data_IF_503561927020
#
_entry.id   IF_503561927020
#
_cell.length_a   1.000
_cell.length_b   1.000
_cell.length_c   1.000
_cell.angle_alpha   90.00
_cell.angle_beta   90.00
_cell.angle_gamma   90.00
#
_symmetry.space_group_name_H-M   'P 1'
#
loop_
_entity.id
_entity.type
_entity.pdbx_description
1 polymer ?
#
# COMPACT_ATOMS: atom_id res chain seq x y z
N UNK A 1 1.46 0.82 11.82
CA UNK A 1 -0.03 0.63 11.99
C UNK A 1 -0.21 -0.33 13.44
N UNK A 2 -1.45 0.27 13.52
CA UNK A 2 -2.08 -1.04 14.86
C UNK A 2 -2.61 -2.42 14.74
N UNK A 3 -2.50 -2.71 13.36
CA UNK A 3 -2.47 -4.20 12.89
C UNK A 3 -0.88 -4.26 12.08
N UNK A 4 -0.17 -5.39 12.47
CA UNK A 4 0.69 -5.47 11.71
C UNK A 4 0.59 -6.18 10.16
N UNK A 5 1.42 -5.70 8.92
CA UNK A 5 0.99 -6.61 7.50
C UNK A 5 1.89 -7.64 7.99
N UNK A 6 1.48 -8.77 7.23
CA UNK A 6 1.90 -10.16 6.89
C UNK A 6 3.17 -10.23 6.01
N UNK A 7 2.76 -9.12 5.09
CA UNK A 7 4.21 -8.80 4.36
C UNK A 7 4.11 -7.56 4.07
N UNK A 8 5.52 -7.20 2.99
CA UNK A 8 5.86 -5.87 2.93
C UNK A 8 6.47 -5.84 1.67
N UNK A 9 5.83 -5.55 0.28
CA UNK A 9 7.34 -5.98 -0.34
C UNK A 9 7.62 -4.48 -1.06
N UNK A 10 8.51 -3.91 -1.17
CA UNK A 10 9.09 -3.39 -1.65
C UNK A 10 9.99 -3.60 -3.20
N UNK A 11 10.05 -3.14 -4.20
CA UNK A 11 9.84 -2.77 -5.39
C UNK A 11 10.57 -1.82 -5.57
N UNK A 12 11.39 -1.91 -5.25
CA UNK A 12 12.58 -0.53 -6.17
C UNK A 12 13.12 -1.19 -7.80
N UNK A 13 12.09 0.57 -8.30
CA UNK A 13 12.46 -0.07 -10.09
C UNK A 13 13.38 0.94 -10.68
N UNK A 14 14.21 0.53 -10.10
CA UNK A 14 15.74 0.88 -11.09
C UNK A 14 16.15 2.82 -10.07
N UNK A 15 16.15 2.48 -8.73
CA UNK A 15 16.34 4.25 -8.08
C UNK A 15 18.06 4.31 -8.57
N UNK A 16 18.61 5.28 -8.63
CA UNK A 16 20.03 5.94 -8.80
C UNK A 16 20.78 6.21 -7.50
N UNK A 17 19.81 6.32 -6.01
CA UNK A 17 20.23 6.80 -5.09
C UNK A 17 20.73 5.82 -3.97
N UNK A 18 20.50 6.36 -2.59
CA UNK A 18 20.62 4.61 -1.66
C UNK A 18 19.63 3.95 -1.35
N UNK A 19 18.09 4.33 -2.04
CA UNK A 19 16.97 3.48 -1.60
C UNK A 19 17.38 2.49 -1.57
N UNK A 20 17.87 1.69 -2.55
CA UNK A 20 18.04 0.01 -2.36
C UNK A 20 18.70 -0.16 -0.90
N UNK A 21 20.10 0.54 -0.35
CA UNK A 21 20.66 0.44 0.78
C UNK A 21 19.44 0.08 1.95
N UNK A 22 18.75 1.69 2.01
CA UNK A 22 17.64 1.78 2.70
C UNK A 22 16.67 0.95 2.68
N UNK A 23 15.93 0.51 1.82
CA UNK A 23 14.92 -0.61 1.70
C UNK A 23 15.09 -1.84 2.17
N UNK A 24 16.77 -2.20 1.71
CA UNK A 24 17.32 -3.72 2.18
C UNK A 24 17.29 -3.70 3.59
N UNK A 25 17.69 -2.39 4.42
CA UNK A 25 18.01 -2.53 5.59
C UNK A 25 16.96 -2.60 6.81
N UNK A 26 15.39 -3.02 6.39
CA UNK A 26 14.29 -3.07 6.97
C UNK A 26 14.37 -4.75 7.29
N UNK A 27 13.91 -5.16 8.49
CA UNK A 27 13.46 -6.56 8.71
C UNK A 27 12.61 -7.47 8.25
N UNK A 28 12.26 -8.65 8.33
CA UNK A 28 10.94 -8.92 7.91
C UNK A 28 10.22 -8.35 8.81
N UNK A 29 8.38 -8.35 8.04
CA UNK A 29 7.97 -8.60 7.14
C UNK A 29 8.44 -8.13 6.08
N UNK A 30 8.99 -7.28 5.68
CA UNK A 30 9.90 -6.57 4.53
C UNK A 30 10.98 -7.19 3.46
N UNK A 31 10.27 -7.82 2.69
CA UNK A 31 10.95 -8.03 1.67
C UNK A 31 11.21 -7.04 0.62
N UNK A 32 12.94 -7.03 -0.23
CA UNK A 32 13.06 -6.47 -1.34
C UNK A 32 13.58 -6.89 -2.29
N UNK A 33 12.85 -6.13 -3.46
CA UNK A 33 13.32 -6.78 -4.87
C UNK A 33 13.85 -5.00 -5.49
N UNK A 34 14.31 -5.51 -6.62
CA UNK A 34 15.54 -4.35 -7.59
C UNK A 34 14.85 -4.85 -8.82
N UNK A 35 14.48 -4.40 -9.99
CA UNK A 35 14.80 -4.37 -11.22
C UNK A 35 15.17 -3.08 -11.64
N UNK A 36 15.25 -3.71 -13.40
CA UNK A 36 15.25 -2.59 -14.37
C UNK A 36 14.38 -1.60 -14.73
N UNK A 37 14.64 0.01 -14.44
CA UNK A 37 13.34 0.89 -14.57
C UNK A 37 12.77 0.71 -15.88
N UNK A 38 10.53 0.20 -15.30
CA UNK A 38 9.89 0.11 -16.21
C UNK A 38 8.55 0.70 -16.01
N UNK A 39 8.51 1.42 -14.72
CA UNK A 39 7.54 2.67 -14.42
C UNK A 39 6.63 1.84 -13.26
N UNK A 40 5.72 2.34 -12.42
CA UNK A 40 5.17 1.69 -11.37
C UNK A 40 4.06 1.01 -11.88
N UNK A 41 3.72 0.55 -13.48
CA UNK A 41 2.63 -0.55 -13.20
C UNK A 41 3.79 -1.72 -13.39
N UNK A 42 4.84 -1.90 -14.16
CA UNK A 42 5.45 -2.78 -14.23
C UNK A 42 6.29 -3.21 -12.69
N UNK A 43 6.58 -2.14 -11.61
CA UNK A 43 6.84 -2.54 -10.52
C UNK A 43 5.53 -3.33 -9.60
N UNK A 44 4.27 -2.91 -9.55
CA UNK A 44 2.92 -3.51 -9.26
C UNK A 44 3.22 -4.89 -9.97
N UNK A 45 2.79 -4.84 -11.09
CA UNK A 45 2.41 -6.14 -11.72
C UNK A 45 3.59 -7.26 -11.32
N UNK A 46 5.11 -6.54 -11.05
CA UNK A 46 6.22 -7.69 -10.35
C UNK A 46 5.80 -7.96 -9.03
N UNK A 47 5.55 -7.25 -8.09
CA UNK A 47 4.95 -7.05 -6.58
C UNK A 47 3.60 -7.91 -6.51
N UNK A 48 2.80 -8.08 -7.33
CA UNK A 48 1.46 -9.20 -7.34
C UNK A 48 1.45 -10.23 -7.53
N UNK A 49 2.93 -10.70 -8.29
CA UNK A 49 3.19 -12.37 -8.63
C UNK A 49 4.04 -12.94 -7.25
N UNK A 50 4.36 -11.82 -6.48
CA UNK A 50 5.51 -12.28 -5.20
C UNK A 50 4.32 -11.92 -3.58
N UNK A 51 2.87 -11.40 -3.92
CA UNK A 51 1.92 -11.28 -2.63
C UNK A 51 1.36 -12.76 -2.04
N UNK A 52 1.27 -12.81 -1.15
CA UNK A 52 0.91 -14.13 -0.65
C UNK A 52 -0.49 -13.76 0.60
N UNK A 53 -0.40 -12.51 0.78
CA UNK A 53 -1.94 -12.44 1.38
C UNK A 53 -2.78 -12.34 1.09
N UNK A 54 -4.34 -12.37 1.76
CA UNK A 54 -5.33 -12.37 1.10
C UNK A 54 -5.75 -10.64 0.79
N UNK A 55 -5.72 -9.57 1.14
CA UNK A 55 -5.37 -8.35 0.48
C UNK A 55 -4.13 -7.90 -0.01
N UNK A 56 -4.15 -7.10 -0.79
CA UNK A 56 -3.18 -6.17 -1.39
C UNK A 56 -3.52 -4.68 -0.91
N UNK A 57 -2.47 -3.57 -0.18
CA UNK A 57 -2.47 -2.78 -0.35
C UNK A 57 -1.72 -1.88 -0.86
N UNK A 58 -1.46 -1.52 -1.99
CA UNK A 58 -0.71 -0.63 -2.99
C UNK A 58 -0.44 0.78 -2.07
N UNK A 59 0.88 0.82 -1.98
CA UNK A 59 0.84 2.34 -1.00
C UNK A 59 2.57 2.93 -1.65
N UNK A 60 2.72 3.99 -2.05
CA UNK A 60 3.54 4.60 -2.33
C UNK A 60 4.57 5.27 -1.31
N UNK A 61 5.64 5.27 -2.12
CA UNK A 61 6.81 5.36 -1.14
C UNK A 61 7.06 6.97 -0.47
N UNK A 62 6.53 8.17 -0.86
CA UNK A 62 6.33 9.32 -0.92
C UNK A 62 5.04 9.27 0.23
N UNK A 63 4.22 8.61 0.28
CA UNK A 63 2.95 8.60 1.50
C UNK A 63 3.28 7.75 2.91
N UNK A 64 2.48 8.61 3.76
CA UNK A 64 2.50 8.44 5.39
C UNK A 64 1.06 7.96 5.84
N UNK A 65 0.99 6.41 6.02
CA UNK A 65 -0.02 6.08 6.27
C UNK A 65 -0.72 6.26 7.81
N UNK A 66 -2.30 6.55 7.83
CA UNK A 66 -2.20 6.79 9.32
C UNK A 66 -1.87 5.60 10.30
N UNK A 67 -1.94 5.72 11.66
CA UNK A 67 -1.90 4.64 12.54
C UNK A 67 -2.91 3.37 12.49
N UNK A 68 -4.13 3.46 12.04
CA UNK A 68 -5.22 2.78 12.21
C UNK A 68 -5.77 2.48 10.68
N UNK A 69 -4.82 2.79 9.93
CA UNK A 69 -5.64 2.73 8.30
C UNK A 69 -5.42 1.25 7.70
N UNK A 70 -5.04 0.18 8.37
CA UNK A 70 -4.80 -0.87 7.94
C UNK A 70 -5.99 -2.04 8.86
N UNK A 71 -5.98 -1.34 10.12
CA UNK A 71 -7.22 -1.59 10.76
C UNK A 71 -8.75 -1.32 10.13
N UNK A 72 -8.76 -0.35 9.51
CA UNK A 72 -10.00 0.07 9.25
C UNK A 72 -10.26 -0.34 7.75
N UNK A 73 -9.42 -0.48 7.01
CA UNK A 73 -9.82 -1.40 5.37
C UNK A 73 -10.40 -2.63 6.38
N UNK A 74 -9.96 -3.38 6.98
CA UNK A 74 -9.88 -5.06 7.69
C UNK A 74 -11.37 -4.82 7.91
N UNK A 75 -11.49 -3.76 8.90
CA UNK A 75 -13.19 -3.71 9.54
C UNK A 75 -13.88 -3.12 8.19
N UNK A 76 -13.56 -2.40 7.07
CA UNK A 76 -14.54 -2.34 5.83
C UNK A 76 -15.01 -3.85 5.21
N UNK A 77 -13.38 -4.51 4.88
CA UNK A 77 -14.07 -5.80 4.35
C UNK A 77 -14.93 -6.83 5.75
N UNK A 78 -15.07 -6.71 6.73
CA UNK A 78 -15.62 -7.62 7.90
C UNK A 78 -16.98 -6.99 7.42
N UNK A 79 -17.61 -5.72 7.28
CA UNK A 79 -18.39 -5.12 7.12
C UNK A 79 -19.03 -5.34 6.05
N UNK A 80 -18.23 -5.29 4.91
CA UNK A 80 -18.85 -5.78 3.44
C UNK A 80 -18.00 -6.84 2.94
N UNK A 81 -18.23 -8.12 2.95
CA UNK A 81 -17.74 -9.27 2.73
C UNK A 81 -17.66 -9.68 1.30
N UNK A 82 -18.51 -9.14 0.48
CA UNK A 82 -18.61 -8.79 -0.96
C UNK A 82 -17.70 -8.05 -1.71
N UNK A 83 -17.02 -7.03 -0.95
CA UNK A 83 -16.49 -5.64 -1.42
C UNK A 83 -15.25 -6.14 -2.22
N UNK A 84 -14.92 -6.18 -3.49
CA UNK A 84 -13.71 -5.93 -4.41
C UNK A 84 -12.72 -4.97 -3.97
N UNK A 85 -12.96 -4.25 -3.20
CA UNK A 85 -11.85 -3.23 -2.62
C UNK A 85 -12.39 -2.10 -1.74
N UNK A 86 -11.65 -1.68 -1.09
CA UNK A 86 -11.85 -0.32 0.26
C UNK A 86 -10.94 0.44 -0.23
N UNK A 87 -10.76 1.92 -0.25
CA UNK A 87 -10.18 2.99 -0.26
C UNK A 87 -10.37 4.19 0.67
N UNK A 88 -9.55 5.08 0.99
CA UNK A 88 -9.79 5.92 2.34
C UNK A 88 -9.39 7.51 1.97
N UNK A 89 -10.02 8.45 2.30
CA UNK A 89 -9.26 9.45 2.19
C UNK A 89 -8.08 9.76 2.66
N UNK A 90 -7.65 10.35 1.64
CA UNK A 90 -6.06 11.06 2.28
C UNK A 90 -6.14 12.72 2.39
N UNK A 91 -4.80 13.11 2.70
CA UNK A 91 -4.97 14.27 2.97
C UNK A 91 -3.46 14.93 2.09
N UNK A 92 -3.37 15.61 2.29
CA UNK A 92 -2.01 16.57 1.12
C UNK A 92 -1.04 16.64 2.99
N UNK A 93 0.12 16.47 2.62
CA UNK A 93 1.24 16.80 3.76
C UNK A 93 2.27 17.82 2.80
N UNK A 94 2.53 18.51 3.33
CA UNK A 94 4.04 19.01 3.19
C UNK A 94 5.52 18.66 4.42
N UNK A 95 6.52 18.21 3.65
CA UNK A 95 7.47 17.96 4.56
C UNK A 95 7.67 19.61 5.21
N UNK A 96 7.02 19.44 6.75
CA UNK A 96 7.53 20.69 7.56
C UNK A 96 7.41 19.81 8.60
N UNK A 97 7.92 20.48 9.93
CA UNK A 97 8.58 19.67 10.89
C UNK A 97 7.19 19.21 11.45
N UNK A 98 6.09 19.78 11.05
CA UNK A 98 4.51 19.16 12.07
C UNK A 98 3.31 18.86 11.10
N UNK A 99 3.32 17.45 11.78
CA UNK A 99 2.19 16.96 10.95
C UNK A 99 0.76 16.90 11.80
N UNK A 100 -0.08 17.17 11.10
CA UNK A 100 -1.58 17.61 12.06
C UNK A 100 -2.55 16.43 11.64
N UNK A 101 -3.01 15.25 13.16
CA UNK A 101 -3.64 14.82 12.68
C UNK A 101 -5.08 14.98 12.14
N UNK A 102 -5.78 13.75 11.26
CA UNK A 102 -7.41 14.19 10.94
C UNK A 102 -8.19 12.98 10.92
N UNK A 103 -9.36 13.18 11.40
CA UNK A 103 -10.13 11.78 11.14
C UNK A 103 -10.66 11.69 9.93
N UNK A 104 -10.49 10.34 9.56
CA UNK A 104 -10.73 10.12 8.24
C UNK A 104 -11.83 9.14 8.05
N UNK A 105 -13.14 9.20 7.17
CA UNK A 105 -14.27 8.11 6.80
C UNK A 105 -13.32 7.22 5.62
N UNK A 106 -13.77 5.81 5.91
CA UNK A 106 -13.00 4.73 4.98
C UNK A 106 -14.51 4.31 4.60
N UNK A 107 -14.46 4.11 3.08
CA UNK A 107 -15.60 3.19 2.30
C UNK A 107 -15.35 2.36 1.46
N UNK A 108 -15.81 1.38 1.37
CA UNK A 108 -15.40 0.22 0.85
C UNK A 108 -17.17 0.03 -0.15
N UNK A 109 -16.70 -0.53 -1.26
CA UNK A 109 -17.07 -0.19 -2.89
C UNK A 109 -16.94 -2.00 -3.33
N UNK A 110 -18.69 -2.65 -3.71
CA UNK A 110 -18.74 -3.96 -3.65
C UNK A 110 -19.03 -4.01 -5.58
N UNK A 111 -18.66 -5.08 -6.34
CA UNK A 111 -19.52 -4.67 -7.63
C UNK A 111 -19.21 -3.82 -8.67
N UNK A 112 -18.42 -3.98 -9.57
CA UNK A 112 -18.25 -3.43 -10.63
C UNK A 112 -18.22 -4.66 -12.16
N UNK A 113 -19.58 -4.80 -12.20
CA UNK A 113 -19.54 -5.76 -13.62
C UNK A 113 -18.68 -5.13 -14.88
N UNK A 114 -17.83 -5.59 -15.06
CA UNK A 114 -17.38 -5.31 -16.12
C UNK A 114 -17.93 -6.18 -17.02
N UNK A 115 -19.09 -5.85 -17.44
CA UNK A 115 -19.60 -6.04 -19.15
C UNK A 115 -18.85 -5.22 -20.30
N UNK A 116 -17.76 -6.35 -20.63
CA UNK A 116 -17.27 -5.92 -21.79
C UNK A 116 -15.97 -5.38 -21.80
N UNK A 117 -14.55 -6.27 -22.25
CA UNK A 117 -13.62 -6.26 -22.81
C UNK A 117 -13.12 -5.05 -23.66
#
# INVERSE_FOLDING_TARGET
QTVVPDQILIVDDGSTDNTSAVAASFPAPVEYYRKENGGKSTALNFALRHCKGDFVWVFDDDDVAHPTALERFLAAFEREPTADFAFGEYARFQQSAQIEERNYEIVAFGHVSQDNF
#
